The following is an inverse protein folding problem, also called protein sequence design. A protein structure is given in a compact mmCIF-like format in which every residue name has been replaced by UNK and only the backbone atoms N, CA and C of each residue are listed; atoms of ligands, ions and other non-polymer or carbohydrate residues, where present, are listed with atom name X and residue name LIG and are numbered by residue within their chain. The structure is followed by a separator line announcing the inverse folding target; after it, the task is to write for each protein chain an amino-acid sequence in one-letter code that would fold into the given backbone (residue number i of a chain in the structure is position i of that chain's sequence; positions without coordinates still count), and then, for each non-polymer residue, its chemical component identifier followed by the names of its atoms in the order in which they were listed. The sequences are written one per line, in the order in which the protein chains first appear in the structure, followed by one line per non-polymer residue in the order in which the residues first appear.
data_IF_223346752029
#
_entry.id   IF_223346752029
#
_cell.length_a   1.000
_cell.length_b   1.000
_cell.length_c   1.000
_cell.angle_alpha   90.00
_cell.angle_beta   90.00
_cell.angle_gamma   90.00
#
_symmetry.space_group_name_H-M   'P 1'
#
loop_
_entity.id
_entity.type
_entity.pdbx_description
1 polymer ?
#
# COMPACT_ATOMS: atom_id res chain seq x y z
N UNK A 1 -2.04 26.93 -0.32
CA UNK A 1 -2.71 25.19 0.18
C UNK A 1 -2.14 24.45 -1.33
N UNK A 2 -1.46 23.63 -0.55
CA UNK A 2 -0.65 22.75 -1.67
C UNK A 2 -1.29 21.24 -1.44
N UNK A 3 -1.62 20.43 -2.67
CA UNK A 3 -2.00 19.19 -2.76
C UNK A 3 -0.79 18.57 -2.10
N UNK A 4 -1.60 18.24 -1.01
CA UNK A 4 -0.43 17.65 0.28
C UNK A 4 0.04 16.34 -0.73
N UNK A 5 0.96 15.86 -1.66
CA UNK A 5 2.00 15.25 -1.58
C UNK A 5 1.32 13.62 -1.86
N UNK A 6 -0.05 13.28 -2.34
CA UNK A 6 -0.58 12.21 -2.86
C UNK A 6 0.55 11.29 -4.16
N UNK A 7 1.68 12.00 -4.36
CA UNK A 7 2.77 11.71 -5.33
C UNK A 7 3.74 10.89 -4.65
N UNK A 8 3.33 9.77 -3.21
CA UNK A 8 4.46 8.72 -2.98
C UNK A 8 3.38 7.58 -2.89
N UNK A 9 1.98 7.40 -2.85
CA UNK A 9 1.05 6.42 -2.89
C UNK A 9 0.60 5.80 -3.83
N UNK A 10 0.76 4.98 -4.46
CA UNK A 10 0.20 3.57 -5.53
C UNK A 10 -1.42 3.67 -4.97
N UNK A 11 -2.30 3.79 -5.89
CA UNK A 11 -3.46 3.41 -6.01
C UNK A 11 -3.80 1.91 -6.38
N UNK A 12 -4.28 0.64 -5.34
CA UNK A 12 -4.65 -0.60 -6.03
C UNK A 12 -6.01 -0.64 -6.54
N UNK A 13 -6.51 -1.77 -7.70
CA UNK A 13 -7.81 -1.36 -8.51
C UNK A 13 -7.44 -3.04 -8.87
N UNK A 14 -8.99 -3.72 -9.37
CA UNK A 14 -9.07 -4.82 -9.38
C UNK A 14 -9.76 -4.37 -11.30
N UNK A 15 -9.50 -5.44 -11.93
CA UNK A 15 -9.27 -5.51 -13.18
C UNK A 15 -10.78 -4.64 -14.10
N UNK A 16 -11.89 -4.30 -13.25
CA UNK A 16 -13.07 -3.77 -12.88
C UNK A 16 -12.40 -2.01 -13.32
N UNK A 17 -11.39 -1.90 -12.97
CA UNK A 17 -11.00 -0.32 -12.40
C UNK A 17 -11.47 -0.25 -11.17
N UNK A 18 -12.22 -0.97 -9.89
CA UNK A 18 -12.64 -0.57 -8.80
C UNK A 18 -11.70 -0.23 -7.26
N UNK A 19 -11.48 0.58 -6.98
CA UNK A 19 -10.60 0.98 -5.90
C UNK A 19 -10.34 -0.64 -4.62
N UNK A 20 -9.28 -0.86 -4.54
CA UNK A 20 -8.93 -2.24 -3.61
C UNK A 20 -8.62 -1.36 -2.43
N UNK A 21 -7.29 -0.82 -2.98
CA UNK A 21 -6.84 -0.13 -1.15
C UNK A 21 -5.74 0.79 -1.75
N UNK A 22 -4.70 1.14 -1.16
CA UNK A 22 -3.32 1.76 -1.35
C UNK A 22 -2.12 0.86 -1.03
N UNK A 23 -1.12 1.25 -1.84
CA UNK A 23 0.22 0.94 -0.89
C UNK A 23 1.39 1.91 -1.55
N UNK A 24 2.20 1.69 -1.05
CA UNK A 24 4.13 2.03 -1.38
C UNK A 24 5.06 1.72 -1.94
N UNK A 25 5.65 1.77 -2.31
CA UNK A 25 7.10 1.48 -2.99
C UNK A 25 8.07 1.42 -1.86
N UNK A 26 8.91 0.01 -1.65
CA UNK A 26 9.42 0.29 -0.37
C UNK A 26 10.59 -0.23 -1.27
N UNK A 27 11.33 0.32 -2.18
CA UNK A 27 12.69 -0.36 -2.22
C UNK A 27 12.68 -0.29 -4.04
N UNK A 28 13.96 0.42 -4.60
CA UNK A 28 14.50 0.69 -5.73
C UNK A 28 14.61 -0.47 -6.85
N UNK A 29 13.48 -1.54 -6.15
CA UNK A 29 13.18 -2.92 -7.13
C UNK A 29 11.58 -2.72 -7.50
N UNK A 30 10.84 -1.73 -7.39
CA UNK A 30 9.45 -1.40 -7.07
C UNK A 30 8.83 -2.54 -6.56
N UNK A 31 9.45 -2.74 -5.11
CA UNK A 31 8.22 -3.41 -4.40
C UNK A 31 6.86 -2.88 -3.88
N UNK A 32 5.89 -3.12 -4.13
CA UNK A 32 4.73 -2.40 -3.57
C UNK A 32 4.04 -2.83 -2.32
N UNK A 33 4.43 -2.91 -1.11
CA UNK A 33 3.68 -3.21 0.18
C UNK A 33 2.57 -2.45 0.06
N UNK A 34 1.43 -3.56 0.43
CA UNK A 34 -0.22 -2.97 0.87
C UNK A 34 -0.40 -3.95 1.67
N UNK A 35 -1.32 -3.54 2.19
CA UNK A 35 -2.81 -4.76 2.82
C UNK A 35 -2.79 -5.82 2.67
N UNK A 36 -2.99 -6.79 3.22
CA UNK A 36 -3.14 -8.11 2.50
C UNK A 36 -5.12 -8.31 1.70
N UNK A 37 -6.05 -7.37 2.59
CA UNK A 37 -7.23 -6.96 2.24
C UNK A 37 -7.20 -6.77 0.91
N UNK A 38 -6.50 -5.99 0.48
CA UNK A 38 -6.13 -5.22 -1.12
C UNK A 38 -5.38 -5.90 -1.91
N UNK A 39 -4.58 -6.87 -1.35
CA UNK A 39 -3.79 -8.17 -2.39
C UNK A 39 -5.18 -9.09 -2.62
N UNK A 40 -5.94 -9.46 -1.88
CA UNK A 40 -6.33 -10.76 -1.58
C UNK A 40 -7.50 -10.67 -3.01
N UNK A 41 -7.19 -10.75 -4.43
CA UNK A 41 -7.97 -10.72 -5.27
C UNK A 41 -8.20 -12.01 -6.38
N UNK A 42 -8.82 -12.84 -6.89
CA UNK A 42 -9.04 -13.81 -7.82
C UNK A 42 -8.49 -13.53 -9.05
N UNK A 43 -7.87 -12.27 -9.55
CA UNK A 43 -7.56 -11.91 -10.85
C UNK A 43 -6.31 -10.68 -10.26
N UNK A 44 -5.55 -10.60 -11.56
CA UNK A 44 -4.56 -9.41 -11.36
C UNK A 44 -4.85 -8.20 -10.61
N UNK A 45 -3.93 -7.60 -10.61
CA UNK A 45 -4.00 -6.30 -9.87
C UNK A 45 -4.04 -5.26 -11.03
N UNK A 46 -4.52 -3.58 -10.95
CA UNK A 46 -4.27 -2.58 -11.34
C UNK A 46 -3.46 -1.79 -10.41
N UNK A 47 -2.13 -1.14 -10.60
CA UNK A 47 -1.57 -0.24 -9.84
C UNK A 47 -1.16 1.10 -10.79
N UNK A 48 -1.78 2.00 -10.37
CA UNK A 48 -1.71 3.40 -10.33
C UNK A 48 -0.92 4.07 -9.80
N UNK A 49 0.23 4.52 -10.38
CA UNK A 49 0.88 5.47 -9.98
C UNK A 49 0.91 6.93 -10.06
N UNK A 50 1.96 7.98 -9.77
CA UNK A 50 1.66 8.94 -9.11
C UNK A 50 1.49 9.97 -9.73
N UNK A 51 2.01 9.91 -11.32
CA UNK A 51 2.42 10.46 -12.50
C UNK A 51 1.28 9.87 -13.37
N UNK A 52 0.09 8.97 -13.34
CA UNK A 52 -1.15 8.53 -14.05
C UNK A 52 -0.41 7.63 -14.78
N UNK A 53 1.43 6.53 -14.42
CA UNK A 53 1.72 5.66 -14.53
C UNK A 53 0.77 4.33 -14.34
N UNK A 54 0.77 2.93 -15.21
CA UNK A 54 -0.40 1.93 -14.49
C UNK A 54 0.58 1.21 -14.87
N UNK A 55 0.49 -0.01 -13.76
CA UNK A 55 1.14 -1.48 -13.97
C UNK A 55 0.39 -2.68 -13.36
N UNK A 56 0.26 -3.45 -14.43
CA UNK A 56 -0.88 -4.85 -14.47
C UNK A 56 0.36 -5.87 -13.42
N UNK A 57 -0.06 -6.36 -11.96
CA UNK A 57 0.17 -7.35 -11.41
C UNK A 57 -0.44 -8.63 -11.55
N UNK A 58 0.47 -9.63 -11.94
CA UNK A 58 -0.19 -11.09 -12.06
C UNK A 58 -0.10 -11.57 -10.71
N UNK A 59 -0.98 -12.68 -10.22
CA UNK A 59 -1.33 -13.42 -8.88
C UNK A 59 0.34 -14.10 -8.74
N UNK A 60 0.94 -14.16 -9.59
CA UNK A 60 2.27 -14.75 -9.04
C UNK A 60 3.32 -13.76 -8.56
N UNK A 61 3.39 -12.63 -9.07
CA UNK A 61 3.78 -11.42 -8.58
C UNK A 61 3.61 -10.91 -7.10
N UNK A 62 2.81 -11.79 -6.47
CA UNK A 62 1.93 -11.15 -5.41
C UNK A 62 2.24 -12.17 -4.29
N UNK A 63 2.71 -11.73 -3.46
CA UNK A 63 3.68 -12.44 -1.91
C UNK A 63 2.87 -11.78 -1.29
N UNK A 64 1.75 -13.05 -0.66
CA UNK A 64 0.75 -12.50 0.42
C UNK A 64 1.41 -12.38 2.01
N UNK A 65 1.22 -11.86 3.08
CA UNK A 65 1.58 -12.40 4.26
C UNK A 65 0.16 -12.04 5.42
N UNK A 66 -0.44 -13.33 5.08
CA UNK A 66 -1.47 -12.70 6.08
C UNK A 66 -1.40 -12.47 7.20
N UNK A 67 -0.70 -13.45 8.05
CA UNK A 67 -0.28 -12.73 9.15
C UNK A 67 0.26 -11.73 9.99
N UNK A 68 0.89 -10.95 9.29
CA UNK A 68 0.73 -9.88 9.32
C UNK A 68 -0.25 -8.68 8.44
N UNK A 69 -0.92 -9.41 7.80
CA UNK A 69 -2.03 -8.33 7.68
C UNK A 69 -2.05 -7.91 6.82
N UNK A 70 -0.27 -8.12 5.38
CA UNK A 70 0.25 -7.64 4.48
C UNK A 70 0.24 -8.46 3.27
N UNK A 71 1.09 -7.90 2.38
CA UNK A 71 1.25 -8.25 0.60
C UNK A 71 2.36 -7.62 0.32
N UNK A 72 3.13 -8.06 -0.54
CA UNK A 72 4.24 -7.38 -1.45
C UNK A 72 3.68 -7.60 -2.68
N UNK A 73 3.86 -6.89 -3.63
CA UNK A 73 3.81 -6.98 -5.29
C UNK A 73 4.48 -6.90 -6.01
N UNK A 74 5.18 -7.25 -6.76
CA UNK A 74 6.31 -7.18 -7.76
C UNK A 74 6.02 -6.41 -9.11
N UNK A 75 6.53 -5.11 -9.12
CA UNK A 75 6.17 -4.05 -10.52
C UNK A 75 7.18 -3.92 -11.07
N UNK A 76 8.63 -4.48 -11.43
CA UNK A 76 9.23 -4.41 -11.94
C UNK A 76 10.52 -3.58 -11.76
N UNK A 77 10.47 -2.53 -10.90
CA UNK A 77 10.82 -1.36 -11.03
C UNK A 77 10.62 -0.02 -10.46
N UNK A 78 11.49 0.66 -9.70
CA UNK A 78 10.70 2.27 -9.18
C UNK A 78 10.43 3.07 -10.75
N UNK A 79 10.59 2.76 -11.40
CA UNK A 79 10.31 3.78 -12.57
C UNK A 79 9.12 3.24 -13.52
N UNK A 80 8.76 1.91 -13.00
CA UNK A 80 7.36 1.67 -13.52
C UNK A 80 5.85 2.37 -13.06
N UNK A 81 6.10 2.73 -11.78
CA UNK A 81 5.51 3.72 -11.02
C UNK A 81 5.29 5.17 -10.56
N UNK A 82 6.59 5.46 -11.02
CA UNK A 82 7.05 7.12 -10.88
C UNK A 82 7.25 7.57 -9.69
N UNK A 83 6.86 6.57 -8.73
CA UNK A 83 6.72 6.64 -6.94
C UNK A 83 7.98 6.33 -6.66
N UNK A 84 8.81 7.37 -5.89
CA UNK A 84 10.09 7.44 -4.74
C UNK A 84 9.43 6.48 -3.63
N UNK A 85 10.71 5.66 -3.76
CA UNK A 85 10.76 4.68 -2.75
C UNK A 85 10.37 5.20 -1.09
N UNK A 86 9.53 4.94 -0.16
CA UNK A 86 9.48 4.79 0.81
C UNK A 86 9.99 4.32 1.95
N UNK A 87 11.51 4.88 2.69
CA UNK A 87 11.89 3.91 3.93
C UNK A 87 11.22 3.24 4.94
N UNK A 88 11.57 2.26 5.29
CA UNK A 88 10.78 1.06 6.12
C UNK A 88 11.75 1.47 7.43
N UNK A 89 11.36 2.43 8.47
CA UNK A 89 11.83 1.97 9.93
C UNK A 89 11.58 0.91 10.73
N UNK A 90 12.45 0.39 11.43
CA UNK A 90 12.59 -0.58 12.39
C UNK A 90 11.99 -0.39 13.59
N UNK A 91 11.16 0.63 13.90
CA UNK A 91 10.47 0.94 14.99
C UNK A 91 9.33 0.25 15.28
N UNK A 92 9.02 -0.21 16.59
CA UNK A 92 7.99 -1.45 17.10
C UNK A 92 6.63 -0.79 16.94
N UNK A 93 6.47 0.77 17.70
CA UNK A 93 5.33 1.20 17.45
C UNK A 93 5.64 2.86 17.45
N UNK A 94 4.51 3.43 16.89
CA UNK A 94 4.34 5.09 17.49
C UNK A 94 4.22 5.75 18.34
N UNK A 95 4.84 6.20 19.09
CA UNK A 95 4.60 6.73 20.63
C UNK A 95 2.94 7.37 20.59
N UNK A 96 2.15 6.68 21.59
CA UNK A 96 1.32 7.83 22.14
C UNK A 96 1.63 9.15 22.42
N UNK A 97 0.81 10.45 21.69
CA UNK A 97 1.19 11.28 21.56
C UNK A 97 2.24 12.43 20.38
N UNK A 98 2.92 11.34 19.70
CA UNK A 98 3.37 11.43 18.50
C UNK A 98 2.77 12.11 17.23
N UNK A 99 3.19 12.91 16.59
CA UNK A 99 2.33 13.17 15.00
C UNK A 99 3.11 12.30 14.21
N UNK A 100 2.18 12.01 13.21
CA UNK A 100 1.74 11.41 11.94
C UNK A 100 1.49 12.14 10.94
N UNK A 101 1.55 11.51 9.81
CA UNK A 101 1.10 11.84 8.57
C UNK A 101 0.82 10.79 8.59
N UNK A 102 -0.76 11.20 7.74
CA UNK A 102 -1.46 9.98 6.95
C UNK A 102 -2.16 10.68 5.90
N UNK A 103 -2.03 9.71 4.47
CA UNK A 103 -2.85 9.84 3.45
C UNK A 103 -4.44 9.97 3.56
N UNK A 104 -5.22 10.77 3.74
CA UNK A 104 -6.83 10.05 4.06
C UNK A 104 -7.27 11.48 2.98
N UNK A 105 -7.66 11.29 2.13
CA UNK A 105 -8.09 12.13 0.93
C UNK A 105 -6.67 13.38 0.29
N UNK A 106 -5.82 13.34 0.96
CA UNK A 106 -4.60 14.35 0.78
C UNK A 106 -3.96 13.73 2.20
N UNK A 107 -2.44 14.22 2.52
CA UNK A 107 -1.66 14.41 3.41
C UNK A 107 -2.74 15.27 4.35
N UNK A 108 -2.42 14.36 5.82
CA UNK A 108 -2.71 15.09 7.18
C UNK A 108 -2.29 14.90 8.13
N UNK A 109 -1.71 15.94 8.82
CA UNK A 109 -1.39 15.73 9.93
C UNK A 109 -2.34 14.99 11.06
N UNK A 110 -1.62 14.26 11.83
CA UNK A 110 -2.75 13.62 12.99
C UNK A 110 -1.57 13.06 14.41
N UNK A 111 -2.32 12.88 15.34
CA UNK A 111 -1.70 12.42 16.19
C UNK A 111 -1.78 11.08 16.99
N UNK A 112 -0.88 10.32 17.06
CA UNK A 112 -1.43 8.65 17.91
C UNK A 112 -1.59 8.98 19.86
N UNK A 113 -2.99 8.44 19.71
CA UNK A 113 -3.64 8.40 20.59
C UNK A 113 -3.48 7.49 21.29
N UNK A 114 -2.66 6.07 20.82
CA UNK A 114 -2.94 4.90 21.67
C UNK A 114 -2.88 3.57 20.75
N UNK A 115 -2.90 2.83 21.05
CA UNK A 115 -2.85 1.12 20.44
C UNK A 115 -4.78 0.90 20.73
N UNK A 116 -5.42 0.42 19.72
CA UNK A 116 -6.93 -0.36 19.95
C UNK A 116 -6.63 -1.56 19.03
N UNK A 117 -7.48 -2.55 19.99
CA UNK A 117 -7.25 -3.99 18.88
C UNK A 117 -8.30 -3.71 17.48
N UNK A 118 -8.15 -4.07 16.82
CA UNK A 118 -8.58 -4.44 15.20
C UNK A 118 -8.62 -5.75 14.81
N UNK A 119 -9.67 -6.45 14.78
CA UNK A 119 -10.02 -7.85 14.37
C UNK A 119 -10.24 -7.42 12.73
N UNK A 120 -9.31 -8.20 11.73
CA UNK A 120 -9.39 -8.15 10.24
C UNK A 120 -9.54 -9.96 9.91
N UNK A 121 -11.29 -9.92 9.85
CA UNK A 121 -11.28 -11.50 8.91
C UNK A 121 -10.83 -11.41 7.68
N UNK A 122 -9.69 -11.90 7.43
CA UNK A 122 -8.94 -12.17 6.14
C UNK A 122 -10.28 -13.30 5.09
N UNK A 123 -10.51 -13.50 4.41
CA UNK A 123 -11.70 -13.97 3.64
C UNK A 123 -10.44 -15.59 3.37
N UNK A 124 -10.75 -17.08 3.79
CA UNK A 124 -10.12 -17.81 3.69
C UNK A 124 -9.81 -18.12 2.40
N UNK A 125 -8.24 -17.78 2.23
CA UNK A 125 -7.53 -18.48 0.86
C UNK A 125 -7.35 -19.61 0.62
N UNK A 126 -8.32 -19.67 -0.55
CA UNK A 126 -7.97 -21.23 -1.29
C UNK A 126 -7.08 -20.97 -2.09
N UNK A 127 -5.94 -21.32 -1.55
CA UNK A 127 -4.88 -21.74 -2.50
C UNK A 127 -5.33 -23.44 -3.22
#
# INVERSE_FOLDING_TARGET
MGSGDRSKLVKICDQAGRPRGTGFVADERGTVVTAHQAAASPGPLLLHGTDGRTCSVAPDDITALPALGLALLRTGGPDTLDAEPLPIAGRDHAEPGGYVDIAAHGRREARVLGTTPATYTAPDGVG
#
